data_IF_989422475685
#
_entry.id   IF_989422475685
#
_cell.length_a   1.000
_cell.length_b   1.000
_cell.length_c   1.000
_cell.angle_alpha   90.00
_cell.angle_beta   90.00
_cell.angle_gamma   90.00
#
_symmetry.space_group_name_H-M   'P 1'
#
loop_
_entity.id
_entity.type
_entity.pdbx_description
1 polymer ?
#
# COMPACT_ATOMS: atom_id res chain seq x y z
N UNK A 1 1.46 -33.33 -18.45
CA UNK A 1 1.93 -32.16 -17.75
C UNK A 1 0.87 -31.43 -16.80
N UNK A 2 1.31 -31.27 -15.55
CA UNK A 2 0.18 -30.62 -15.05
C UNK A 2 0.38 -29.49 -15.25
N UNK A 3 -1.01 -28.75 -15.47
CA UNK A 3 -1.60 -27.42 -16.09
C UNK A 3 -2.52 -26.34 -15.21
N UNK A 4 -2.59 -26.99 -13.81
CA UNK A 4 -3.46 -26.43 -12.65
C UNK A 4 -1.85 -26.00 -11.47
N UNK A 5 -2.38 -25.54 -10.64
CA UNK A 5 -1.72 -25.29 -9.40
C UNK A 5 -2.23 -26.48 -8.74
N UNK A 6 -1.99 -26.82 -7.22
CA UNK A 6 -2.53 -27.36 -6.37
C UNK A 6 -1.62 -27.29 -5.01
N UNK A 7 -2.49 -26.76 -4.13
CA UNK A 7 -2.21 -27.08 -2.55
C UNK A 7 -2.07 -28.48 -1.79
N UNK A 8 -1.73 -28.80 -1.17
CA UNK A 8 -1.93 -29.78 0.11
C UNK A 8 -3.13 -29.54 0.59
N UNK A 9 -3.54 -30.47 1.44
CA UNK A 9 -4.38 -30.46 2.93
C UNK A 9 -3.95 -29.77 3.48
N UNK A 10 -4.58 -28.72 3.93
CA UNK A 10 -4.95 -27.74 5.20
C UNK A 10 -5.90 -27.75 6.05
N UNK A 11 -5.62 -27.93 7.41
CA UNK A 11 -6.03 -28.38 8.74
C UNK A 11 -6.70 -26.53 9.04
N UNK A 12 -7.44 -25.90 9.03
CA UNK A 12 -7.84 -24.77 9.34
C UNK A 12 -8.27 -25.11 11.01
N UNK A 13 -7.95 -24.29 11.91
CA UNK A 13 -8.63 -23.68 13.17
C UNK A 13 -10.53 -23.83 13.11
N UNK A 14 -10.68 -24.28 13.82
CA UNK A 14 -12.59 -24.35 13.65
C UNK A 14 -13.13 -23.02 14.52
N UNK A 15 -12.31 -22.90 15.33
CA UNK A 15 -13.02 -21.90 16.16
C UNK A 15 -12.33 -20.19 16.19
N UNK A 16 -12.28 -19.66 14.84
CA UNK A 16 -11.74 -17.97 14.44
C UNK A 16 -12.33 -17.49 13.71
N UNK A 17 -12.57 -16.36 13.36
CA UNK A 17 -13.57 -15.55 12.45
C UNK A 17 -12.57 -15.71 11.15
N UNK A 18 -11.23 -15.52 11.02
CA UNK A 18 -10.29 -15.64 10.10
C UNK A 18 -8.85 -16.89 10.30
N UNK A 19 -9.78 -18.19 10.10
CA UNK A 19 -9.17 -18.94 10.47
C UNK A 19 -7.75 -19.60 9.47
N UNK A 20 -7.18 -18.54 8.37
CA UNK A 20 -7.14 -19.18 7.33
C UNK A 20 -5.98 -18.03 7.18
N UNK A 21 -6.24 -16.45 8.01
CA UNK A 21 -5.67 -15.21 8.09
C UNK A 21 -6.07 -13.99 6.41
N UNK A 22 -6.48 -14.65 5.99
CA UNK A 22 -6.93 -14.01 4.57
C UNK A 22 -7.71 -13.18 4.72
N UNK A 23 -8.78 -12.86 5.40
CA UNK A 23 -9.68 -11.93 5.80
C UNK A 23 -8.76 -10.56 6.42
N UNK A 24 -8.04 -11.04 7.45
CA UNK A 24 -7.20 -9.50 7.54
C UNK A 24 -6.43 -9.12 6.81
N UNK A 25 -5.60 -10.29 6.13
CA UNK A 25 -4.24 -10.05 4.80
C UNK A 25 -4.68 -9.03 3.94
N UNK A 26 -5.75 -9.99 2.73
CA UNK A 26 -6.58 -9.08 1.81
C UNK A 26 -7.90 -7.98 2.23
N UNK A 27 -8.10 -7.82 3.49
CA UNK A 27 -9.22 -7.00 4.33
C UNK A 27 -8.92 -5.59 3.05
N UNK A 28 -8.01 -5.38 3.31
CA UNK A 28 -7.05 -3.93 3.25
C UNK A 28 -7.17 -3.58 1.42
N UNK A 29 -7.27 -4.71 0.74
CA UNK A 29 -6.53 -4.72 -0.54
C UNK A 29 -8.24 -4.91 -0.90
N UNK A 30 -9.17 -5.48 -0.34
CA UNK A 30 -10.44 -5.76 -0.89
C UNK A 30 -11.44 -4.50 -0.15
N UNK A 31 -10.99 -3.78 0.82
CA UNK A 31 -11.66 -2.50 0.97
C UNK A 31 -11.14 -1.41 0.11
N UNK A 32 -10.41 -1.24 -0.12
CA UNK A 32 -9.22 -0.59 -1.09
C UNK A 32 -9.56 1.02 -1.41
N UNK A 33 -9.76 1.36 0.07
CA UNK A 33 -9.98 2.65 0.18
C UNK A 33 -8.83 3.25 0.83
N UNK A 34 -8.25 4.91 0.68
CA UNK A 34 -7.36 5.48 1.22
C UNK A 34 -7.71 5.47 2.88
N UNK A 35 -8.60 5.62 3.39
CA UNK A 35 -8.86 5.60 4.95
C UNK A 35 -8.74 4.08 5.42
N UNK A 36 -8.91 3.27 4.88
CA UNK A 36 -8.53 1.94 5.29
C UNK A 36 -7.11 1.89 5.13
N UNK A 37 -6.65 2.52 4.45
CA UNK A 37 -4.73 2.02 4.41
C UNK A 37 -4.15 2.93 4.97
N UNK A 38 -4.78 3.86 5.31
CA UNK A 38 -4.44 4.80 7.00
C UNK A 38 -4.34 3.98 8.16
N UNK A 39 -5.28 3.67 8.23
CA UNK A 39 -6.07 3.24 9.39
C UNK A 39 -4.65 1.97 9.70
N UNK A 40 -4.39 0.83 8.50
CA UNK A 40 -3.49 -0.20 8.49
C UNK A 40 -2.47 0.15 9.02
N UNK A 41 -1.35 1.74 8.25
CA UNK A 41 -0.30 1.86 8.34
C UNK A 41 -0.28 2.66 10.29
N UNK A 42 -1.58 3.18 10.46
CA UNK A 42 -0.89 4.34 11.31
C UNK A 42 -0.56 2.92 12.24
N UNK A 43 -1.49 1.95 12.30
CA UNK A 43 -1.29 0.45 13.34
C UNK A 43 0.19 -0.16 12.95
N UNK A 44 0.63 -0.46 11.94
CA UNK A 44 1.81 -1.63 11.36
C UNK A 44 2.96 -0.48 11.43
N UNK A 45 3.03 0.76 11.39
CA UNK A 45 4.26 1.65 11.65
C UNK A 45 4.67 1.92 12.91
N UNK A 46 3.33 2.39 13.79
CA UNK A 46 3.13 2.67 15.21
C UNK A 46 3.55 4.12 14.92
N UNK A 47 3.17 4.81 13.59
CA UNK A 47 3.13 6.30 13.60
C UNK A 47 1.83 6.76 12.91
N UNK A 48 1.49 8.32 13.09
CA UNK A 48 0.18 9.08 12.49
C UNK A 48 1.06 9.01 10.94
N UNK A 49 -0.23 8.72 10.29
CA UNK A 49 0.06 8.81 8.70
C UNK A 49 -1.12 10.39 8.17
N UNK A 50 -0.68 11.15 7.14
CA UNK A 50 -1.41 12.00 7.12
C UNK A 50 -2.39 11.40 5.71
N UNK A 51 -3.83 11.69 6.09
CA UNK A 51 -4.80 10.66 5.13
C UNK A 51 -5.03 11.34 3.82
N UNK A 52 -4.60 12.83 3.65
CA UNK A 52 -4.87 13.16 2.35
C UNK A 52 -2.91 13.42 1.52
N UNK A 53 -2.29 13.15 2.23
CA UNK A 53 -1.08 12.83 1.50
C UNK A 53 -1.37 10.78 1.21
N UNK A 54 -2.00 10.08 1.64
CA UNK A 54 -2.57 8.63 1.49
C UNK A 54 -3.31 9.09 0.10
N UNK A 55 -4.16 10.04 0.19
CA UNK A 55 -5.63 10.21 -0.53
C UNK A 55 -4.98 11.11 -1.74
N UNK A 56 -3.87 11.68 -2.16
CA UNK A 56 -3.20 11.72 -3.05
C UNK A 56 -2.31 10.92 -3.73
N UNK A 57 -1.97 9.61 -3.09
CA UNK A 57 -1.91 8.83 -3.67
C UNK A 57 -2.02 7.59 -4.72
N UNK A 58 -3.32 7.37 -3.92
CA UNK A 58 -4.54 6.52 -4.12
C UNK A 58 -5.17 7.32 -5.43
N UNK A 59 -5.44 8.79 -5.98
CA UNK A 59 -5.86 9.24 -7.04
C UNK A 59 -4.62 9.40 -7.65
N UNK A 60 -3.30 8.41 -7.60
CA UNK A 60 -2.23 8.59 -8.66
C UNK A 60 -2.19 9.91 -9.26
N UNK A 61 -1.65 11.12 -8.17
CA UNK A 61 -1.38 12.04 -8.79
C UNK A 61 0.21 11.82 -8.46
N UNK A 62 1.09 12.88 -8.93
CA UNK A 62 2.20 12.79 -9.34
C UNK A 62 2.88 13.55 -7.36
N UNK A 63 3.88 12.63 -7.22
CA UNK A 63 4.30 12.97 -6.22
C UNK A 63 5.43 14.40 -6.08
N UNK A 64 4.32 15.17 -4.92
CA UNK A 64 4.93 15.98 -4.88
C UNK A 64 6.15 16.05 -3.71
N UNK A 65 6.67 17.31 -3.21
CA UNK A 65 7.90 17.49 -1.82
C UNK A 65 7.05 17.34 -1.15
N UNK A 66 6.34 17.63 -0.75
CA UNK A 66 5.49 18.19 0.76
C UNK A 66 3.89 16.34 0.82
N UNK A 67 4.03 15.49 -0.13
CA UNK A 67 3.29 14.36 0.31
C UNK A 67 4.74 13.52 0.47
N UNK A 68 5.48 13.74 0.01
CA UNK A 68 7.02 12.75 0.82
C UNK A 68 7.10 13.34 1.63
N UNK A 69 7.54 14.50 2.01
CA UNK A 69 7.71 14.93 3.58
C UNK A 69 6.59 14.49 4.41
N UNK A 70 5.12 13.94 4.18
CA UNK A 70 4.23 14.08 4.76
C UNK A 70 4.46 12.51 5.20
N UNK A 71 4.60 11.51 4.05
CA UNK A 71 4.85 9.94 4.31
C UNK A 71 6.17 9.53 4.25
N UNK A 72 7.05 10.17 4.35
CA UNK A 72 8.45 9.22 4.48
C UNK A 72 9.41 10.80 4.70
N UNK A 73 9.48 11.48 5.42
CA UNK A 73 10.25 12.55 5.98
C UNK A 73 11.93 12.27 5.84
N UNK A 74 12.64 11.36 5.80
CA UNK A 74 13.84 10.85 5.87
C UNK A 74 14.10 10.41 4.76
N UNK A 75 13.29 10.33 3.81
CA UNK A 75 13.84 10.17 1.63
C UNK A 75 14.08 11.64 1.47
N UNK A 76 14.59 11.75 0.42
CA UNK A 76 15.08 12.50 -0.04
C UNK A 76 14.44 12.28 -1.83
N UNK A 77 14.08 13.55 -2.32
CA UNK A 77 12.91 12.90 -3.96
C UNK A 77 13.67 12.52 -4.61
N UNK A 78 15.19 12.88 -4.84
CA UNK A 78 16.00 12.53 -5.91
C UNK A 78 16.43 11.20 -5.82
N UNK A 79 16.26 10.30 -4.70
CA UNK A 79 16.27 8.93 -4.12
C UNK A 79 15.41 8.27 -4.86
N UNK A 80 13.78 8.96 -5.41
CA UNK A 80 12.55 7.80 -5.35
C UNK A 80 12.52 7.97 -7.18
N UNK A 81 13.38 8.75 -8.00
CA UNK A 81 13.06 9.14 -9.57
C UNK A 81 13.36 7.40 -10.10
N UNK A 82 14.22 6.60 -9.69
CA UNK A 82 14.06 5.24 -10.21
C UNK A 82 13.07 4.49 -9.58
N UNK A 83 12.49 4.33 -8.35
CA UNK A 83 11.45 3.61 -8.40
C UNK A 83 9.72 4.09 -8.99
N UNK A 84 9.96 5.08 -9.34
CA UNK A 84 8.91 5.47 -9.60
C UNK A 84 8.75 5.28 -11.18
N UNK A 85 10.20 5.57 -12.01
CA UNK A 85 10.07 4.92 -13.53
C UNK A 85 9.64 2.97 -13.16
N UNK A 86 10.46 2.79 -12.38
CA UNK A 86 10.22 1.25 -11.84
C UNK A 86 8.74 0.71 -12.11
N UNK A 87 7.91 1.52 -11.16
CA UNK A 87 6.82 0.73 -11.50
C UNK A 87 5.62 1.59 -11.72
N UNK A 88 6.36 2.96 -12.62
CA UNK A 88 5.42 3.59 -13.90
C UNK A 88 4.70 4.43 -13.33
N UNK A 89 5.09 4.62 -11.98
CA UNK A 89 4.01 6.09 -11.05
C UNK A 89 4.02 7.12 -11.82
N UNK A 90 2.65 7.82 -11.77
CA UNK A 90 2.63 9.00 -12.75
C UNK A 90 3.98 10.43 -12.23
N UNK A 91 4.54 10.93 -12.99
CA UNK A 91 5.15 12.17 -13.24
C UNK A 91 4.52 13.12 -13.29
N UNK A 92 5.07 14.24 -12.62
CA UNK A 92 4.34 15.38 -12.98
C UNK A 92 5.19 16.22 -14.33
N UNK A 93 3.93 16.54 -15.25
CA UNK A 93 5.09 17.30 -16.21
C UNK A 93 5.57 18.74 -16.06
N UNK A 94 6.68 18.72 -15.39
CA UNK A 94 7.51 19.96 -15.05
C UNK A 94 6.91 21.25 -16.05
N UNK A 95 6.27 21.62 -15.63
CA UNK A 95 6.24 23.44 -16.88
C UNK A 95 6.23 24.28 -15.89
N UNK A 96 7.85 24.91 -15.36
CA UNK A 96 7.63 26.32 -14.99
C UNK A 96 8.81 26.34 -14.03
#
# INVERSE_FOLDING_TARGET
>A
ADDRWRAGTIEFPEDGEDSDGADWLFQLLVTGTPESYQEWAEDYFEVPVDLEAVRHVYALRPLTDDVIAALAPERVPAELAEDIEEIGYPVGSGTG
#
